data_IF_082287996521
#
_entry.id   IF_082287996521
#
_cell.length_a   1.000
_cell.length_b   1.000
_cell.length_c   1.000
_cell.angle_alpha   90.00
_cell.angle_beta   90.00
_cell.angle_gamma   90.00
#
_symmetry.space_group_name_H-M   'P 1'
#
loop_
_entity.id
_entity.type
_entity.pdbx_description
1 polymer ?
#
# COMPACT_ATOMS: atom_id res chain seq x y z
N UNK A 1 -25.71 9.22 -0.24
CA UNK A 1 -24.63 8.79 0.73
C UNK A 1 -24.03 7.07 0.25
N UNK A 2 -22.85 7.20 0.32
CA UNK A 2 -22.20 5.46 0.30
C UNK A 2 -22.28 4.77 1.33
N UNK A 3 -22.96 3.82 1.36
CA UNK A 3 -22.81 2.57 2.15
C UNK A 3 -21.88 1.23 2.60
N UNK A 4 -21.08 1.55 3.10
CA UNK A 4 -19.53 0.67 3.28
C UNK A 4 -19.84 -0.60 4.65
N UNK A 5 -19.64 -1.38 4.53
CA UNK A 5 -19.93 -2.50 5.70
C UNK A 5 -18.40 -3.00 6.31
N UNK A 6 -17.79 -2.59 5.78
CA UNK A 6 -16.26 -2.59 6.81
C UNK A 6 -15.27 -1.22 6.43
N UNK A 7 -14.73 -0.20 7.37
CA UNK A 7 -14.16 0.97 7.22
C UNK A 7 -12.49 0.28 7.49
N UNK A 8 -11.43 0.18 7.03
CA UNK A 8 -10.38 0.64 7.44
C UNK A 8 -9.35 1.60 7.22
N UNK A 9 -8.66 2.12 8.41
CA UNK A 9 -7.73 3.18 8.50
C UNK A 9 -6.52 3.32 8.32
N UNK A 10 -5.88 3.44 7.39
CA UNK A 10 -4.59 3.10 6.80
C UNK A 10 -4.23 2.02 6.14
N UNK A 11 -4.02 2.84 4.48
CA UNK A 11 -3.73 2.67 3.21
C UNK A 11 -1.87 1.76 3.39
N UNK A 12 -1.27 1.34 4.20
CA UNK A 12 -0.62 0.85 4.54
C UNK A 12 -0.20 -0.59 3.81
N UNK A 13 0.68 -1.64 3.80
CA UNK A 13 0.67 -3.14 3.87
C UNK A 13 -0.03 -3.88 4.35
N UNK A 14 -0.47 -3.52 5.90
CA UNK A 14 -1.60 -4.45 6.58
C UNK A 14 -2.92 -3.81 6.41
N UNK A 15 -3.21 -2.72 6.12
CA UNK A 15 -4.44 -2.29 5.75
C UNK A 15 -5.26 -2.90 4.15
N UNK A 16 -4.15 -2.66 3.08
CA UNK A 16 -4.03 -3.13 2.38
C UNK A 16 -4.07 -4.67 1.79
N UNK A 17 -3.70 -5.72 2.73
CA UNK A 17 -3.91 -7.11 2.43
C UNK A 17 -5.01 -7.55 3.60
N UNK A 18 -5.50 -6.89 4.19
CA UNK A 18 -6.53 -6.85 5.29
C UNK A 18 -7.76 -6.92 4.59
N UNK A 19 -8.02 -5.39 3.35
CA UNK A 19 -8.64 -5.23 2.74
C UNK A 19 -9.08 -6.43 1.49
N UNK A 20 -7.73 -7.08 0.91
CA UNK A 20 -7.68 -8.16 0.33
C UNK A 20 -8.33 -9.63 0.54
N UNK A 21 -7.92 -9.18 1.72
CA UNK A 21 -7.98 -10.70 2.25
C UNK A 21 -9.96 -10.90 2.35
N UNK A 22 -10.21 -9.56 3.23
CA UNK A 22 -11.96 -9.52 3.31
C UNK A 22 -12.38 -9.58 1.69
N UNK A 23 -12.15 -9.01 0.62
CA UNK A 23 -12.85 -9.55 -0.87
C UNK A 23 -13.09 -10.05 -1.26
N UNK A 24 -11.68 -11.37 -0.88
CA UNK A 24 -11.28 -12.73 -1.44
C UNK A 24 -12.04 -13.76 -1.03
N UNK A 25 -12.61 -13.52 0.68
CA UNK A 25 -12.30 -14.74 1.63
C UNK A 25 -13.73 -14.67 2.58
N UNK A 26 -13.85 -13.51 2.37
CA UNK A 26 -15.53 -12.73 3.23
C UNK A 26 -16.52 -13.91 2.62
N UNK A 27 -16.55 -14.15 1.69
CA UNK A 27 -17.76 -15.37 0.96
C UNK A 27 -19.31 -14.67 0.92
N UNK A 28 -19.16 -13.11 1.03
CA UNK A 28 -19.96 -12.46 0.59
C UNK A 28 -19.42 -10.85 -0.24
N UNK A 29 -20.12 -10.38 -1.24
CA UNK A 29 -19.86 -9.41 -1.90
C UNK A 29 -19.64 -8.36 -0.50
N UNK A 30 -18.55 -7.83 0.41
CA UNK A 30 -18.86 -6.69 1.48
C UNK A 30 -17.94 -5.92 0.47
N UNK A 31 -18.66 -4.55 0.69
CA UNK A 31 -18.45 -2.92 0.50
C UNK A 31 -17.21 -2.49 1.35
N UNK A 32 -15.97 -2.95 0.88
CA UNK A 32 -14.76 -2.48 1.91
C UNK A 32 -14.34 -0.98 1.80
N UNK A 33 -14.25 -0.09 2.51
CA UNK A 33 -13.93 1.55 2.48
C UNK A 33 -12.13 1.76 3.32
N UNK A 34 -11.36 1.74 2.28
CA UNK A 34 -9.99 2.12 2.91
C UNK A 34 -9.61 3.64 2.85
N UNK A 35 -8.93 4.03 3.68
CA UNK A 35 -8.57 5.67 3.86
C UNK A 35 -7.33 5.83 4.05
N UNK A 36 -6.35 6.44 3.33
CA UNK A 36 -5.07 6.81 3.67
C UNK A 36 -4.83 8.15 3.71
N UNK A 37 -4.43 8.78 4.43
CA UNK A 37 -3.70 10.05 4.74
C UNK A 37 -2.48 10.30 3.39
N UNK A 38 -1.48 8.89 3.97
CA UNK A 38 0.33 9.06 2.99
C UNK A 38 -0.40 9.41 1.88
N UNK A 39 0.66 9.87 0.69
CA UNK A 39 0.91 10.13 -0.54
C UNK A 39 0.68 8.43 -1.31
N UNK A 40 -0.01 8.97 -2.76
CA UNK A 40 -0.44 7.89 -3.18
C UNK A 40 0.80 6.98 -3.61
N UNK A 41 0.28 5.77 -3.80
CA UNK A 41 1.29 4.61 -3.34
C UNK A 41 2.63 5.18 -4.55
N UNK A 42 2.53 5.61 -5.95
CA UNK A 42 3.30 6.32 -6.70
C UNK A 42 4.46 7.44 -6.72
N UNK A 43 3.91 7.72 -5.39
CA UNK A 43 4.80 9.00 -4.89
C UNK A 43 5.59 8.80 -3.53
N UNK A 44 5.72 7.36 -2.97
CA UNK A 44 5.86 7.37 -1.57
C UNK A 44 7.55 6.69 -1.91
N UNK A 45 8.73 8.12 -1.34
CA UNK A 45 10.23 7.84 -0.91
C UNK A 45 9.94 6.50 0.15
N UNK A 46 10.13 5.39 0.32
CA UNK A 46 10.51 4.37 0.65
C UNK A 46 12.28 4.85 1.61
N UNK A 47 12.36 4.77 3.02
CA UNK A 47 13.83 4.78 3.55
C UNK A 47 14.63 3.78 3.84
N UNK A 48 14.13 2.66 3.08
CA UNK A 48 15.17 0.92 2.88
C UNK A 48 15.35 1.44 1.40
N UNK A 49 15.22 2.33 0.75
CA UNK A 49 15.52 2.16 -0.75
C UNK A 49 16.74 3.07 -0.78
N UNK A 50 17.02 4.13 0.34
CA UNK A 50 17.78 5.28 0.60
C UNK A 50 19.08 4.82 1.18
N UNK A 51 18.94 3.21 1.87
CA UNK A 51 20.05 2.93 2.63
C UNK A 51 21.32 2.74 1.27
N UNK A 52 22.38 3.79 1.88
CA UNK A 52 23.43 3.81 1.65
C UNK A 52 24.39 2.57 1.03
N UNK A 53 24.49 1.83 -0.46
CA UNK A 53 25.77 1.43 -0.86
C UNK A 53 26.51 2.24 -1.27
N UNK A 54 27.67 1.92 -0.57
CA UNK A 54 28.99 2.72 -0.91
C UNK A 54 29.83 1.61 -1.46
N UNK A 55 28.97 1.24 -2.90
CA UNK A 55 29.30 0.14 -3.90
C UNK A 55 28.58 0.54 -5.43
N UNK A 56 29.93 0.70 -6.21
CA UNK A 56 29.09 1.58 -7.68
C UNK A 56 28.20 0.24 -8.39
N UNK A 57 26.85 0.68 -7.83
CA UNK A 57 26.14 0.33 -8.56
C UNK A 57 25.01 1.06 -10.05
N UNK A 58 25.92 1.50 -10.83
CA UNK A 58 24.82 1.36 -11.95
C UNK A 58 23.97 0.24 -12.61
N UNK A 59 22.67 0.73 -11.39
CA UNK A 59 21.67 -0.25 -12.36
C UNK A 59 20.68 0.44 -11.35
N UNK A 60 20.09 1.97 -10.82
CA UNK A 60 18.96 1.70 -10.63
C UNK A 60 18.11 3.05 -11.12
N UNK A 61 17.79 3.17 -12.49
CA UNK A 61 17.30 3.87 -13.24
C UNK A 61 16.04 3.67 -12.39
N UNK A 62 15.14 4.68 -11.76
CA UNK A 62 14.15 5.28 -11.45
C UNK A 62 13.03 4.05 -11.21
N UNK A 63 13.07 3.98 -10.24
CA UNK A 63 12.25 2.60 -9.84
C UNK A 63 12.11 2.19 -8.25
N UNK A 64 12.75 3.14 -7.38
CA UNK A 64 12.70 2.27 -6.44
C UNK A 64 11.34 2.53 -5.34
N UNK A 65 10.18 2.01 -5.25
CA UNK A 65 8.71 2.83 -4.86
C UNK A 65 8.72 1.07 -3.99
N UNK A 66 8.34 1.40 -2.57
CA UNK A 66 8.26 0.19 -1.90
C UNK A 66 6.75 -0.75 -1.75
N UNK A 67 6.04 -0.74 -2.36
CA UNK A 67 4.34 -1.11 -3.51
C UNK A 67 4.74 -1.89 -4.59
#
# INVERSE_FOLDING_TARGET
>A
MRDFDVVIVGGGPAGLMAALEIVNNAGSNLRVAVFDKGRRVTERKCPLAIKSNNTNSQALNNKVQCL
#
